data_IF_290839310369
#
_entry.id   IF_290839310369
#
_cell.length_a   1.000
_cell.length_b   1.000
_cell.length_c   1.000
_cell.angle_alpha   90.00
_cell.angle_beta   90.00
_cell.angle_gamma   90.00
#
_symmetry.space_group_name_H-M   'P 1'
#
loop_
_entity.id
_entity.type
_entity.pdbx_description
1 polymer ?
#
# COMPACT_ATOMS: atom_id res chain seq x y z
N UNK A 1 4.60 3.19 8.71
CA UNK A 1 4.15 2.03 8.35
C UNK A 1 5.36 1.89 7.30
N UNK A 2 5.73 0.33 6.39
CA UNK A 2 6.74 -0.45 5.71
C UNK A 2 6.67 -1.05 4.43
N UNK A 3 7.47 -0.59 3.58
CA UNK A 3 7.69 -1.71 3.00
C UNK A 3 8.77 -2.20 2.35
N UNK A 4 8.43 -3.53 2.18
CA UNK A 4 9.57 -4.62 2.13
C UNK A 4 9.32 -5.31 0.85
N UNK A 5 11.02 -5.54 0.22
CA UNK A 5 10.58 -5.75 -1.34
C UNK A 5 12.38 -6.61 -1.76
N UNK A 6 12.09 -6.94 -2.37
CA UNK A 6 13.45 -7.88 -3.38
C UNK A 6 13.91 -6.70 -4.55
N UNK A 7 15.12 -6.53 -4.29
CA UNK A 7 15.58 -5.49 -5.45
C UNK A 7 15.89 -6.53 -6.64
N UNK A 8 16.62 -5.88 -7.97
CA UNK A 8 16.87 -6.27 -8.82
C UNK A 8 17.88 -7.56 -8.93
N UNK A 9 18.84 -7.27 -7.77
CA UNK A 9 19.98 -7.87 -7.63
C UNK A 9 19.67 -9.26 -6.69
N UNK A 10 18.11 -9.50 -6.26
CA UNK A 10 17.70 -10.42 -5.15
C UNK A 10 18.10 -9.44 -3.84
N UNK A 11 18.29 -8.76 -3.46
CA UNK A 11 18.63 -8.13 -2.01
C UNK A 11 17.04 -7.54 -1.56
N UNK A 12 17.18 -8.09 -0.68
CA UNK A 12 15.93 -7.37 0.18
C UNK A 12 16.17 -6.29 0.76
N UNK A 13 15.24 -5.32 0.53
CA UNK A 13 15.17 -3.88 1.12
C UNK A 13 13.84 -3.64 1.58
N UNK A 14 14.10 -3.36 2.29
CA UNK A 14 13.04 -2.66 3.43
C UNK A 14 12.96 -0.66 3.37
N UNK A 15 11.81 -0.23 3.58
CA UNK A 15 11.63 1.43 3.79
C UNK A 15 10.59 2.07 4.41
N UNK A 16 10.56 2.69 5.25
CA UNK A 16 9.74 3.03 6.47
C UNK A 16 9.21 4.47 5.14
N UNK A 17 7.48 4.03 5.55
CA UNK A 17 6.66 4.79 4.69
C UNK A 17 5.41 5.55 5.33
N UNK A 18 4.98 6.69 4.94
CA UNK A 18 3.73 7.52 5.41
C UNK A 18 3.12 6.98 4.92
N UNK A 19 2.00 6.81 5.45
CA UNK A 19 0.63 6.63 4.47
C UNK A 19 -0.51 7.75 4.55
N UNK A 20 -1.13 8.16 3.35
CA UNK A 20 -2.36 9.22 3.11
C UNK A 20 -2.91 8.74 2.76
N UNK A 21 -3.45 7.81 2.01
CA UNK A 21 -5.03 7.26 1.74
C UNK A 21 -5.29 5.99 1.68
N UNK A 22 -6.22 5.61 2.05
CA UNK A 22 -5.96 3.60 2.47
C UNK A 22 -7.67 3.68 1.67
N UNK A 23 -8.04 2.79 1.38
CA UNK A 23 -9.14 1.91 0.98
C UNK A 23 -8.67 0.62 0.93
N UNK A 24 -9.71 0.14 0.63
CA UNK A 24 -10.04 -1.61 0.58
C UNK A 24 -8.80 -2.13 -0.23
N UNK A 25 -8.58 -1.59 -1.66
CA UNK A 25 -8.20 -2.34 -2.69
C UNK A 25 -6.59 -1.49 -2.72
N UNK A 26 -6.51 -0.22 -3.03
CA UNK A 26 -5.40 0.36 -2.57
C UNK A 26 -4.82 1.22 -1.31
N UNK A 27 -3.29 1.51 -1.20
CA UNK A 27 -2.91 2.19 -0.68
C UNK A 27 -1.95 3.38 -1.19
N UNK A 28 -2.08 4.80 -1.12
CA UNK A 28 -1.18 5.75 -1.54
C UNK A 28 0.12 5.82 -0.14
N UNK A 29 1.33 5.41 -0.31
CA UNK A 29 2.00 6.09 0.34
C UNK A 29 3.18 6.92 -0.10
N UNK A 30 3.45 7.97 0.89
CA UNK A 30 4.72 8.57 0.92
C UNK A 30 5.75 7.82 0.59
N UNK A 31 6.96 8.48 -0.12
CA UNK A 31 8.36 7.94 -0.29
C UNK A 31 8.96 9.21 -0.02
N UNK A 32 10.44 8.46 1.28
CA UNK A 32 11.26 9.71 1.08
C UNK A 32 12.65 8.09 1.02
N UNK A 33 12.59 7.20 0.45
CA UNK A 33 13.68 6.34 0.23
C UNK A 33 14.67 6.96 -1.13
N UNK A 34 15.96 6.33 -0.62
CA UNK A 34 16.98 7.10 -1.58
C UNK A 34 16.89 6.36 -3.22
N UNK A 35 15.95 5.73 -3.51
CA UNK A 35 16.12 4.90 -4.49
C UNK A 35 14.06 4.64 -5.07
N UNK A 36 14.55 4.34 -6.52
CA UNK A 36 12.79 4.03 -6.81
C UNK A 36 12.52 2.63 -6.70
N UNK A 37 11.31 2.51 -6.42
CA UNK A 37 10.60 0.98 -6.75
C UNK A 37 10.15 0.94 -8.04
N UNK A 38 10.45 0.32 -8.62
CA UNK A 38 9.79 0.16 -10.67
C UNK A 38 8.62 0.08 -10.16
N UNK A 39 7.31 0.19 -10.99
CA UNK A 39 6.03 0.07 -11.64
C UNK A 39 6.47 -1.39 -11.32
N UNK A 40 5.21 -1.99 -11.19
CA UNK A 40 4.62 -3.33 -11.44
C UNK A 40 5.42 -4.43 -10.28
N UNK A 41 6.18 -3.68 -9.51
CA UNK A 41 6.96 -4.85 -8.74
C UNK A 41 6.05 -4.94 -7.62
N UNK A 42 6.51 -6.32 -7.07
CA UNK A 42 5.81 -6.70 -5.68
C UNK A 42 6.39 -6.06 -4.77
N UNK A 43 5.62 -5.41 -3.24
CA UNK A 43 6.03 -5.05 -2.54
C UNK A 43 5.22 -5.61 -1.07
N UNK A 44 5.84 -6.54 -0.13
CA UNK A 44 5.39 -6.59 0.91
C UNK A 44 4.62 -4.87 2.21
N UNK A 45 3.48 -4.85 2.17
CA UNK A 45 3.18 -3.51 2.99
C UNK A 45 3.25 -3.98 4.10
N UNK A 46 3.32 -3.61 5.01
CA UNK A 46 3.27 -3.97 6.78
C UNK A 46 2.95 -2.70 7.65
N UNK A 47 1.89 -2.72 8.00
CA UNK A 47 1.14 -1.94 8.89
C UNK A 47 1.62 -2.44 10.20
N UNK A 48 2.30 -1.61 11.05
CA UNK A 48 2.57 -1.69 12.81
C UNK A 48 1.09 -2.01 13.69
N UNK A 49 1.79 -2.92 14.63
CA UNK A 49 1.09 -3.39 15.55
C UNK A 49 0.41 -2.17 16.22
N UNK A 50 0.37 -0.83 16.84
CA UNK A 50 -0.41 0.03 17.30
C UNK A 50 -1.44 0.46 15.65
N UNK A 51 -1.24 0.42 14.64
CA UNK A 51 -1.74 1.16 14.03
C UNK A 51 -2.63 -0.20 13.15
N UNK A 52 -3.04 -1.37 13.93
CA UNK A 52 -3.89 -2.20 13.55
C UNK A 52 -5.46 -2.15 14.34
N UNK A 53 -5.02 -1.57 15.66
CA UNK A 53 -6.21 -1.34 16.22
C UNK A 53 -7.05 -0.23 16.33
N UNK A 54 -6.73 0.71 14.91
CA UNK A 54 -8.04 1.55 14.24
C UNK A 54 -8.84 1.04 13.59
N UNK A 55 -9.76 1.26 14.05
CA UNK A 55 -11.14 0.95 13.13
C UNK A 55 -11.35 1.35 12.06
N UNK A 56 -10.75 2.94 11.97
CA UNK A 56 -10.75 2.91 10.48
C UNK A 56 -10.10 2.20 9.35
N UNK A 57 -9.52 1.64 9.94
CA UNK A 57 -8.22 0.99 8.92
C UNK A 57 -9.00 -0.66 8.45
N UNK A 58 -9.12 -0.61 6.99
CA UNK A 58 -9.71 -1.84 6.06
C UNK A 58 -9.50 -3.29 6.98
N UNK A 59 -10.41 -4.25 7.09
CA UNK A 59 -10.06 -5.44 7.99
C UNK A 59 -8.80 -6.11 7.58
N UNK A 60 -8.54 -5.84 6.28
CA UNK A 60 -7.38 -6.91 5.32
C UNK A 60 -5.76 -5.94 6.19
N UNK A 61 -5.67 -4.71 5.95
CA UNK A 61 -4.29 -3.93 6.92
C UNK A 61 -4.62 -4.41 8.40
N UNK A 62 -5.67 -4.94 9.58
CA UNK A 62 -5.74 -5.26 10.72
C UNK A 62 -4.85 -6.85 10.59
N UNK A 63 -4.76 -7.50 10.04
CA UNK A 63 -4.01 -8.95 9.54
C UNK A 63 -2.44 -8.35 9.72
N UNK A 64 -1.69 -6.88 9.47
CA UNK A 64 -0.68 -6.27 9.65
C UNK A 64 0.27 -6.84 8.87
N UNK A 65 0.10 -7.30 7.54
CA UNK A 65 1.28 -7.81 6.57
C UNK A 65 0.37 -8.22 4.88
N UNK A 66 0.35 -7.50 3.74
CA UNK A 66 -0.64 -7.60 2.95
C UNK A 66 0.42 -7.60 1.59
N UNK A 67 0.28 -8.56 1.03
CA UNK A 67 1.34 -8.51 -0.66
C UNK A 67 0.64 -7.23 -1.50
N UNK A 68 1.37 -6.64 -2.16
CA UNK A 68 1.00 -5.69 -2.81
C UNK A 68 2.03 -4.95 -4.10
N UNK A 69 1.12 -4.61 -5.15
CA UNK A 69 1.80 -4.36 -6.52
C UNK A 69 2.06 -2.79 -6.62
N UNK A 70 3.46 -2.23 -6.70
CA UNK A 70 3.13 -0.86 -7.29
C UNK A 70 2.61 -0.42 -8.01
N UNK A 71 1.17 0.17 -8.47
CA UNK A 71 0.74 -0.16 -10.03
C UNK A 71 0.65 1.54 -10.40
N UNK A 72 0.83 3.00 -9.31
CA UNK A 72 0.86 4.32 -10.04
C UNK A 72 2.65 4.75 -9.25
N UNK A 73 3.31 5.49 -9.86
CA UNK A 73 4.37 6.08 -8.90
C UNK A 73 3.87 7.81 -9.80
N UNK A 74 3.79 8.71 -8.09
CA UNK A 74 3.54 9.75 -7.76
C UNK A 74 5.06 10.39 -8.69
N UNK A 75 4.50 12.15 -8.71
CA UNK A 75 5.98 13.03 -9.58
C UNK A 75 6.95 13.22 -8.77
N UNK A 76 8.26 13.00 -9.76
CA UNK A 76 9.50 12.71 -9.45
C UNK A 76 9.92 14.08 -8.98
N UNK A 77 10.34 14.33 -7.67
CA UNK A 77 11.32 15.36 -7.38
C UNK A 77 12.09 15.57 -7.94
N UNK A 78 12.59 16.87 -8.54
CA UNK A 78 13.21 17.36 -9.39
C UNK A 78 14.92 17.42 -8.72
N UNK A 79 14.97 17.56 -7.68
CA UNK A 79 16.43 17.49 -6.62
C UNK A 79 17.10 15.92 -6.57
N UNK A 80 15.78 15.06 -6.33
CA UNK A 80 16.34 13.33 -6.39
C UNK A 80 16.17 12.46 -7.25
N UNK A 81 15.44 12.89 -8.40
CA UNK A 81 14.86 12.08 -9.16
C UNK A 81 13.49 10.88 -8.56
N UNK A 82 14.15 11.04 -7.20
CA UNK A 82 12.77 9.85 -6.51
C UNK A 82 11.27 10.03 -6.87
N UNK A 83 10.45 9.29 -6.64
CA UNK A 83 8.98 9.63 -6.90
C UNK A 83 8.66 10.50 -4.96
N UNK A 84 7.30 10.60 -5.22
CA UNK A 84 7.02 11.85 -4.34
C UNK A 84 6.37 10.61 -3.29
N UNK A 85 5.64 9.53 -4.14
CA UNK A 85 5.43 8.18 -3.33
C UNK A 85 5.00 7.23 -4.49
N UNK A 86 4.11 6.19 -3.81
CA UNK A 86 3.73 5.11 -4.79
C UNK A 86 2.00 4.86 -4.22
N UNK A 87 1.28 4.49 -5.61
CA UNK A 87 -0.32 4.06 -4.96
C UNK A 87 0.65 2.04 -5.10
N UNK A 88 -0.01 1.26 -4.04
CA UNK A 88 -0.10 0.57 -4.02
C UNK A 88 -1.20 -0.55 -4.33
N UNK A 89 -1.91 -1.57 -5.22
CA UNK A 89 -2.40 -2.54 -5.07
C UNK A 89 -2.39 -3.44 -4.56
N UNK A 90 -3.43 -3.79 -3.40
CA UNK A 90 -3.67 -4.51 -2.36
C UNK A 90 -3.93 -6.02 -2.62
N UNK A 91 -3.48 -6.96 -2.62
CA UNK A 91 -3.54 -8.39 -3.47
C UNK A 91 -4.16 -9.13 -2.63
N UNK A 92 -5.36 -8.89 -2.79
CA UNK A 92 -6.72 -9.28 -2.47
C UNK A 92 -7.24 -10.73 -2.35
N UNK A 93 -7.58 -11.80 -2.32
CA UNK A 93 -7.82 -13.19 -2.87
C UNK A 93 -9.32 -12.59 -3.21
N UNK A 94 -10.11 -13.29 -4.47
CA UNK A 94 -11.47 -12.56 -4.39
C UNK A 94 -12.84 -12.56 -3.99
N UNK A 95 -12.19 -13.85 -3.00
CA UNK A 95 -13.57 -13.99 -1.76
C UNK A 95 -13.60 -13.14 -1.10
N UNK A 96 -12.90 -11.87 -0.62
CA UNK A 96 -12.63 -11.17 0.57
C UNK A 96 -12.74 -10.19 -0.23
N UNK A 97 -13.37 -9.74 -0.93
CA UNK A 97 -13.85 -8.47 -1.62
C UNK A 97 -15.17 -7.94 -1.61
N UNK A 98 -15.87 -9.11 -1.31
CA UNK A 98 -17.51 -8.84 -1.32
C UNK A 98 -18.13 -8.14 0.02
N UNK A 99 -17.26 -7.70 1.00
CA UNK A 99 -17.73 -6.86 2.37
C UNK A 99 -17.83 -5.39 1.97
N UNK A 100 -17.05 -5.06 0.89
CA UNK A 100 -17.24 -3.69 0.83
C UNK A 100 -17.82 -3.26 -0.13
N UNK A 101 -18.28 -3.99 -1.07
CA UNK A 101 -19.55 -3.32 -1.97
C UNK A 101 -21.09 -3.32 -1.86
N UNK A 102 -21.44 -4.51 -0.63
CA UNK A 102 -23.06 -4.62 -0.12
C UNK A 102 -23.47 -3.26 0.74
N UNK A 103 -22.63 -2.34 1.24
CA UNK A 103 -23.53 -0.99 1.95
C UNK A 103 -24.01 -0.03 1.21
N UNK A 104 -23.05 0.33 0.00
CA UNK A 104 -23.95 1.63 -1.13
C UNK A 104 -25.10 1.28 -1.45
N UNK A 105 -25.91 -0.15 -1.56
CA UNK A 105 -26.96 0.08 -2.40
C UNK A 105 -27.97 0.09 -1.26
N UNK A 106 -27.78 -0.08 -0.45
CA UNK A 106 -29.80 0.16 0.81
C UNK A 106 -29.84 1.29 0.97
N UNK A 107 -29.68 2.61 0.40
CA UNK A 107 -29.86 3.50 0.78
C UNK A 107 -30.50 4.47 -0.33
N UNK A 108 -31.68 4.05 -0.80
CA UNK A 108 -32.78 4.88 -1.52
C UNK A 108 -33.89 4.44 -0.99
N UNK A 109 -34.77 4.67 -0.28
CA UNK A 109 -36.29 4.37 -0.56
C UNK A 109 -37.12 5.28 -0.62
#
# INVERSE_FOLDING_TARGET
MRLTWKDHRGTMRIANVVTRNISDEAVYVDWQGPSAIPMYRLVQFQVASDARATESLPSLLRAGKILSAVFRIGQRRRSTGAPEGYALRLLVPPGQRSASSAELVSATA
#
